data_IF_749046067493
#
_entry.id   IF_749046067493
#
_cell.length_a   1.000
_cell.length_b   1.000
_cell.length_c   1.000
_cell.angle_alpha   90.00
_cell.angle_beta   90.00
_cell.angle_gamma   90.00
#
_symmetry.space_group_name_H-M   'P 1'
#
loop_
_entity.id
_entity.type
_entity.pdbx_description
1 polymer ?
#
# COMPACT_ATOMS: atom_id res chain seq x y z
N UNK A 1 41.45 15.81 15.05
CA UNK A 1 40.65 16.53 15.62
C UNK A 1 39.73 15.98 14.57
N UNK A 2 39.36 16.73 13.84
CA UNK A 2 38.22 16.83 12.71
C UNK A 2 38.37 15.10 12.50
N UNK A 3 39.32 14.65 12.26
CA UNK A 3 39.38 13.31 11.64
C UNK A 3 38.82 12.08 12.98
N UNK A 4 39.42 12.29 14.37
CA UNK A 4 38.88 11.69 14.76
C UNK A 4 37.03 11.88 15.10
N UNK A 5 36.10 12.62 14.88
CA UNK A 5 35.21 12.61 14.89
C UNK A 5 34.73 12.04 13.90
N UNK A 6 35.65 12.26 12.60
CA UNK A 6 34.85 11.57 11.40
C UNK A 6 35.17 9.66 11.74
N UNK A 7 36.23 9.69 12.26
CA UNK A 7 36.83 7.78 12.83
C UNK A 7 35.39 7.51 13.29
N UNK A 8 35.14 8.14 14.23
CA UNK A 8 34.51 7.30 15.20
C UNK A 8 32.98 7.24 14.50
N UNK A 9 33.00 8.05 13.62
CA UNK A 9 31.29 8.08 12.83
C UNK A 9 31.46 7.03 11.95
N UNK A 10 32.64 6.56 11.88
CA UNK A 10 33.06 5.26 10.64
C UNK A 10 31.49 4.41 10.67
N UNK A 11 30.77 4.21 11.71
CA UNK A 11 29.40 3.33 11.55
C UNK A 11 28.70 3.81 12.00
N UNK A 12 27.42 3.59 11.57
CA UNK A 12 25.95 4.06 11.78
C UNK A 12 25.80 2.95 13.51
N UNK A 13 25.60 3.58 14.11
CA UNK A 13 25.06 3.11 15.27
C UNK A 13 24.25 2.19 15.25
N UNK A 14 24.31 0.34 15.69
CA UNK A 14 23.68 -0.51 15.20
C UNK A 14 22.45 -0.37 16.06
N UNK A 15 21.70 0.31 16.87
CA UNK A 15 20.52 0.39 17.27
C UNK A 15 19.40 1.24 15.76
N UNK A 16 20.52 2.51 15.47
CA UNK A 16 19.92 3.13 14.27
C UNK A 16 19.67 2.07 13.39
N UNK A 17 20.73 0.99 13.23
CA UNK A 17 20.48 0.06 11.64
C UNK A 17 18.93 -0.85 11.74
N UNK A 18 18.99 -1.17 12.91
CA UNK A 18 18.28 -2.03 13.45
C UNK A 18 17.08 -1.51 13.15
N UNK A 19 16.32 -0.02 13.76
CA UNK A 19 15.37 0.73 13.75
C UNK A 19 15.30 0.79 12.03
N UNK A 20 16.41 1.24 11.51
CA UNK A 20 16.14 1.55 10.21
C UNK A 20 14.95 0.03 9.11
N UNK A 21 15.97 -0.90 9.73
CA UNK A 21 15.50 -2.43 9.24
C UNK A 21 13.71 -2.92 9.15
N UNK A 22 13.54 -2.17 10.83
CA UNK A 22 12.65 -2.36 10.32
C UNK A 22 11.12 -1.35 10.12
N UNK A 23 11.66 -0.32 10.15
CA UNK A 23 11.23 0.87 9.76
C UNK A 23 10.67 0.52 7.87
N UNK A 24 11.83 -0.11 7.71
CA UNK A 24 11.48 -0.49 6.08
C UNK A 24 10.87 -1.43 5.83
N UNK A 25 10.71 -3.32 6.71
CA UNK A 25 9.52 -3.63 6.76
C UNK A 25 8.20 -3.49 7.09
N UNK A 26 8.49 -2.08 7.72
CA UNK A 26 7.24 -1.96 7.94
C UNK A 26 6.47 -1.18 7.32
N UNK A 27 7.16 -0.68 6.43
CA UNK A 27 6.99 0.18 5.18
C UNK A 27 6.20 -1.00 4.01
N UNK A 28 7.24 -2.25 3.58
CA UNK A 28 6.41 -2.43 2.99
C UNK A 28 5.61 -3.84 2.97
N UNK A 29 5.16 -3.89 4.59
CA UNK A 29 3.94 -4.39 4.98
C UNK A 29 2.80 -3.42 4.38
N UNK A 30 2.76 -2.45 4.69
CA UNK A 30 1.83 -1.80 4.69
C UNK A 30 1.78 -1.22 3.16
N UNK A 31 2.61 -1.26 2.78
CA UNK A 31 2.48 -1.44 0.79
C UNK A 31 2.04 -2.27 0.34
N UNK A 32 2.04 -3.52 1.08
CA UNK A 32 1.22 -4.65 0.55
C UNK A 32 0.15 -4.53 0.98
N UNK A 33 -0.34 -4.16 2.34
CA UNK A 33 -1.58 -3.78 2.53
C UNK A 33 -2.20 -3.00 1.51
N UNK A 34 -1.76 -2.14 1.43
CA UNK A 34 -2.48 -1.07 0.88
C UNK A 34 -2.79 -1.57 -0.67
N UNK A 35 -2.10 -1.88 -1.35
CA UNK A 35 -2.18 -2.83 -3.01
C UNK A 35 -3.19 -3.89 -2.49
N UNK A 36 -3.41 -4.63 -1.58
CA UNK A 36 -4.44 -5.35 -1.04
C UNK A 36 -5.37 -4.90 -1.49
N UNK A 37 -5.89 -3.78 -0.37
CA UNK A 37 -7.08 -2.81 -0.31
C UNK A 37 -7.43 -2.49 -1.59
N UNK A 38 -6.62 -1.94 -2.37
CA UNK A 38 -7.18 -1.22 -3.60
C UNK A 38 -7.27 -2.23 -4.37
N UNK A 39 -7.18 -3.56 -4.44
CA UNK A 39 -7.33 -4.69 -5.10
C UNK A 39 -8.84 -5.29 -4.82
N UNK A 40 -8.87 -4.96 -3.63
CA UNK A 40 -10.67 -5.33 -3.17
C UNK A 40 -11.40 -4.65 -3.23
N UNK A 41 -10.95 -2.91 -3.36
CA UNK A 41 -11.70 -1.63 -3.36
C UNK A 41 -12.12 -1.61 -4.94
N UNK A 42 -11.22 -2.27 -6.18
CA UNK A 42 -11.72 -2.56 -7.68
C UNK A 42 -11.91 -3.56 -7.65
N UNK A 43 -12.24 -4.95 -7.24
CA UNK A 43 -13.54 -5.47 -7.42
C UNK A 43 -14.66 -5.47 -7.22
N UNK A 44 -14.38 -4.62 -5.72
CA UNK A 44 -15.74 -3.96 -5.25
C UNK A 44 -16.50 -3.07 -5.98
N UNK A 45 -15.70 -2.04 -6.74
CA UNK A 45 -16.53 -1.59 -7.26
C UNK A 45 -16.75 -1.87 -9.07
N UNK A 46 -16.17 -3.04 -9.35
CA UNK A 46 -16.52 -3.74 -10.53
C UNK A 46 -17.95 -4.42 -10.33
N UNK A 47 -18.46 -4.85 -9.00
CA UNK A 47 -19.18 -5.57 -8.50
C UNK A 47 -20.15 -4.47 -9.27
N UNK A 48 -20.38 -3.51 -8.53
CA UNK A 48 -21.09 -2.57 -8.05
C UNK A 48 -21.64 -2.09 -9.48
N UNK A 49 -20.77 -1.53 -10.07
CA UNK A 49 -20.94 -1.27 -11.65
C UNK A 49 -21.48 -2.33 -12.48
N UNK A 50 -21.23 -3.92 -12.36
CA UNK A 50 -21.78 -4.37 -12.97
C UNK A 50 -23.35 -5.02 -12.29
N UNK A 51 -23.33 -4.86 -10.84
CA UNK A 51 -24.55 -4.85 -11.00
C UNK A 51 -25.50 -3.45 -11.05
N UNK A 52 -25.10 -2.86 -11.26
CA UNK A 52 -26.29 -1.39 -11.78
C UNK A 52 -26.04 -1.41 -13.35
N UNK A 53 -25.45 -2.19 -13.52
CA UNK A 53 -25.81 -2.60 -15.62
C UNK A 53 -26.52 -3.82 -15.70
N UNK A 54 -26.56 -4.81 -14.88
CA UNK A 54 -27.85 -6.02 -15.11
C UNK A 54 -29.31 -5.07 -14.37
N UNK A 55 -28.90 -4.27 -13.36
CA UNK A 55 -30.50 -3.66 -13.31
C UNK A 55 -30.74 -2.97 -14.58
N UNK A 56 -29.89 -1.76 -14.83
CA UNK A 56 -30.50 -1.18 -15.96
C UNK A 56 -31.02 -1.69 -16.96
N UNK A 57 -30.19 -3.33 -17.42
CA UNK A 57 -30.82 -3.81 -18.33
C UNK A 57 -32.04 -4.53 -18.40
N UNK A 58 -32.49 -4.84 -17.06
CA UNK A 58 -33.90 -5.63 -16.39
C UNK A 58 -34.69 -4.82 -16.48
N UNK A 59 -34.55 -3.36 -16.60
CA UNK A 59 -35.35 -1.98 -16.68
C UNK A 59 -36.02 -2.04 -17.89
N UNK A 60 -34.44 -2.08 -18.98
CA UNK A 60 -34.55 -1.61 -20.49
C UNK A 60 -36.19 -2.19 -20.58
N UNK A 61 -36.13 -3.92 -20.84
CA UNK A 61 -37.49 -3.97 -21.48
C UNK A 61 -38.92 -3.06 -21.04
N UNK A 62 -38.53 -3.00 -19.93
CA UNK A 62 -40.30 -2.17 -19.45
C UNK A 62 -40.33 -1.01 -19.79
N UNK A 63 -39.36 -0.43 -20.27
CA UNK A 63 -39.35 0.68 -21.33
C UNK A 63 -40.08 0.91 -22.44
N UNK A 64 -39.85 -0.12 -23.09
CA UNK A 64 -40.41 -0.42 -24.63
C UNK A 64 -41.63 -1.06 -24.57
#
# INVERSE_FOLDING_TARGET
MAKALLGHVGGPDPRVVSEMRRLQRRVRDLEAELARLQEENDVLAAEASHGLLVAAREREPALT
#
